data_IF_821699511779
#
_entry.id   IF_821699511779
#
_cell.length_a   1.000
_cell.length_b   1.000
_cell.length_c   1.000
_cell.angle_alpha   90.00
_cell.angle_beta   90.00
_cell.angle_gamma   90.00
#
_symmetry.space_group_name_H-M   'P 1'
#
loop_
_entity.id
_entity.type
_entity.pdbx_description
1 polymer ?
#
# COMPACT_ATOMS: atom_id res chain seq x y z
N UNK A 1 -14.07 22.11 -7.49
CA UNK A 1 -13.84 20.79 -8.29
C UNK A 1 -14.08 19.53 -7.31
N UNK A 2 -14.14 18.61 -8.23
CA UNK A 2 -14.67 17.05 -7.37
C UNK A 2 -13.13 16.41 -7.28
N UNK A 3 -12.93 16.11 -5.63
CA UNK A 3 -11.63 15.84 -5.63
C UNK A 3 -12.28 14.22 -5.63
N UNK A 4 -10.63 13.51 -6.94
CA UNK A 4 -10.82 12.02 -6.67
C UNK A 4 -9.93 11.38 -6.17
N UNK A 5 -10.06 10.81 -5.76
CA UNK A 5 -9.72 9.81 -4.30
C UNK A 5 -9.48 8.44 -5.12
N UNK A 6 -8.11 7.93 -5.15
CA UNK A 6 -7.75 6.71 -5.74
C UNK A 6 -6.51 6.18 -4.86
N UNK A 7 -5.93 4.73 -5.40
CA UNK A 7 -4.96 4.36 -4.46
C UNK A 7 -3.68 4.91 -5.18
N UNK A 8 -3.00 5.24 -4.34
CA UNK A 8 -1.86 5.67 -4.92
C UNK A 8 -0.21 5.17 -4.28
N UNK A 9 0.63 4.92 -5.53
CA UNK A 9 1.95 4.55 -4.81
C UNK A 9 3.34 5.56 -4.01
N UNK A 10 3.21 5.31 -2.74
CA UNK A 10 3.96 6.19 -2.02
C UNK A 10 5.71 6.08 -2.73
N UNK A 11 6.26 5.14 -2.20
CA UNK A 11 7.19 4.71 -3.47
C UNK A 11 7.47 3.55 -3.95
N UNK A 12 7.87 3.35 -4.77
CA UNK A 12 8.19 1.91 -5.29
C UNK A 12 9.21 1.15 -4.87
N UNK A 13 10.55 1.58 -3.83
CA UNK A 13 11.39 1.34 -3.62
C UNK A 13 10.57 0.32 -1.78
N UNK A 14 9.73 0.85 -1.73
CA UNK A 14 8.91 0.24 -0.47
C UNK A 14 8.08 -1.07 -0.82
N UNK A 15 8.17 -1.71 -2.07
CA UNK A 15 7.33 -2.81 -2.25
C UNK A 15 8.06 -3.71 -2.25
N UNK A 16 7.72 -5.00 -1.59
CA UNK A 16 8.93 -5.88 -1.29
C UNK A 16 8.37 -7.59 -2.39
N UNK A 17 7.30 -6.81 -3.45
CA UNK A 17 7.50 -8.12 -4.62
C UNK A 17 6.30 -8.94 -3.81
N UNK A 18 5.90 -8.83 -2.65
CA UNK A 18 5.15 -10.07 -1.76
C UNK A 18 3.86 -10.47 -2.30
N UNK A 19 2.77 -10.02 -3.69
CA UNK A 19 1.76 -10.08 -4.03
C UNK A 19 0.68 -10.24 -3.57
N UNK A 20 0.75 -9.93 -2.06
CA UNK A 20 -0.39 -9.85 -1.22
C UNK A 20 -1.84 -8.97 -1.89
N UNK A 21 -1.65 -7.77 -2.05
CA UNK A 21 -2.16 -6.91 -2.87
C UNK A 21 -3.04 -7.82 -4.12
N UNK A 22 -2.29 -8.19 -5.01
CA UNK A 22 -3.27 -9.21 -6.02
C UNK A 22 -3.88 -10.71 -5.42
N UNK A 23 -3.08 -10.34 -4.77
CA UNK A 23 -3.87 -12.33 -3.63
C UNK A 23 -5.03 -11.73 -3.22
N UNK A 24 -5.34 -10.90 -2.53
CA UNK A 24 -6.47 -10.43 -2.11
C UNK A 24 -7.59 -9.36 -2.64
N UNK A 25 -6.99 -8.62 -3.97
CA UNK A 25 -7.87 -7.96 -5.25
C UNK A 25 -8.65 -9.21 -5.65
N UNK A 26 -7.98 -10.20 -6.38
CA UNK A 26 -8.09 -11.47 -6.96
C UNK A 26 -9.35 -11.84 -6.36
N UNK A 27 -9.20 -12.39 -4.70
CA UNK A 27 -10.17 -13.09 -4.05
C UNK A 27 -11.69 -12.61 -3.34
N UNK A 28 -11.58 -11.03 -3.28
CA UNK A 28 -12.51 -10.32 -2.62
C UNK A 28 -13.56 -10.08 -4.48
N UNK A 29 -13.11 -9.80 -5.71
CA UNK A 29 -13.44 -9.92 -6.62
C UNK A 29 -14.15 -10.77 -7.67
N UNK A 30 -13.77 -12.23 -7.30
CA UNK A 30 -14.15 -13.33 -7.37
C UNK A 30 -15.12 -13.97 -6.30
N UNK A 31 -15.76 -12.82 -5.62
CA UNK A 31 -16.80 -13.14 -4.33
C UNK A 31 -15.94 -14.08 -3.44
N UNK A 32 -15.09 -14.31 -2.65
CA UNK A 32 -14.78 -15.43 -2.16
C UNK A 32 -14.98 -16.82 -2.97
N UNK A 33 -14.96 -16.94 -4.14
CA UNK A 33 -15.59 -18.25 -4.78
C UNK A 33 -13.47 -18.62 -5.35
N UNK A 34 -12.87 -18.36 -4.94
CA UNK A 34 -11.18 -18.65 -4.97
C UNK A 34 -10.50 -17.73 -5.34
N UNK A 35 -9.19 -17.58 -5.76
CA UNK A 35 -8.22 -16.67 -6.04
C UNK A 35 -7.98 -17.14 -7.53
N UNK A 36 -8.72 -15.78 -8.27
CA UNK A 36 -8.48 -15.32 -9.93
C UNK A 36 -7.48 -14.41 -10.28
N UNK A 37 -6.05 -14.69 -10.27
CA UNK A 37 -5.38 -13.52 -10.37
C UNK A 37 -5.11 -12.22 -11.93
N UNK A 38 -5.94 -13.20 -12.73
CA UNK A 38 -7.16 -12.56 -14.16
C UNK A 38 -7.90 -11.77 -13.67
N UNK A 39 -8.51 -11.79 -12.85
CA UNK A 39 -9.90 -10.94 -11.74
C UNK A 39 -8.63 -9.53 -11.34
N UNK A 40 -7.60 -9.70 -11.09
CA UNK A 40 -6.95 -8.66 -10.23
C UNK A 40 -6.51 -7.25 -10.82
N UNK A 41 -7.47 -6.03 -10.09
CA UNK A 41 -6.76 -4.94 -10.42
C UNK A 41 -6.08 -4.14 -10.43
N UNK A 42 -4.96 -4.98 -9.88
CA UNK A 42 -3.42 -4.96 -9.23
C UNK A 42 -2.83 -5.90 -9.52
N UNK A 43 -0.69 -5.48 -10.26
CA UNK A 43 -0.36 -6.00 -10.96
C UNK A 43 1.41 -5.71 -10.53
N UNK A 44 1.81 -6.90 -9.65
CA UNK A 44 3.59 -6.19 -9.16
C UNK A 44 4.26 -7.02 -10.22
N UNK A 45 5.14 -5.95 -11.23
CA UNK A 45 5.78 -6.10 -12.20
C UNK A 45 6.94 -6.06 -11.37
N UNK A 46 8.08 -6.53 -12.12
CA UNK A 46 9.66 -6.02 -11.17
C UNK A 46 10.49 -6.09 -12.39
N UNK A 47 11.25 -4.63 -12.46
CA UNK A 47 11.75 -4.11 -13.47
C UNK A 47 12.78 -5.32 -13.95
N UNK A 48 13.25 -4.89 -15.08
CA UNK A 48 14.13 -5.90 -15.75
C UNK A 48 15.02 -5.79 -15.18
N UNK A 49 16.01 -5.29 -14.05
CA UNK A 49 17.40 -5.06 -13.56
C UNK A 49 16.69 -6.04 -12.26
N UNK A 50 15.57 -6.59 -12.12
CA UNK A 50 15.16 -7.71 -11.16
C UNK A 50 15.58 -6.73 -9.59
N UNK A 51 15.63 -5.26 -9.23
CA UNK A 51 15.77 -4.55 -7.99
C UNK A 51 14.72 -4.14 -7.49
N UNK A 52 13.58 -3.69 -8.50
CA UNK A 52 12.27 -3.10 -7.82
C UNK A 52 11.27 -3.68 -8.29
N UNK A 53 10.33 -3.70 -7.52
CA UNK A 53 8.62 -4.24 -7.76
C UNK A 53 7.80 -3.02 -7.84
N UNK A 54 7.47 -2.77 -8.89
CA UNK A 54 6.55 -1.69 -9.30
C UNK A 54 5.10 -2.42 -9.41
N UNK A 55 4.23 -1.85 -8.05
CA UNK A 55 2.90 -2.19 -8.70
C UNK A 55 1.83 -1.54 -9.31
N UNK A 56 1.35 -1.74 -10.33
CA UNK A 56 0.56 -0.93 -11.51
C UNK A 56 -0.96 -1.46 -11.09
N UNK A 57 -1.30 -0.23 -10.97
CA UNK A 57 -2.96 -0.33 -10.03
C UNK A 57 -3.81 0.18 -11.28
N UNK A 58 -4.86 -0.99 -11.78
CA UNK A 58 -5.81 -0.52 -13.07
C UNK A 58 -7.27 -0.12 -12.45
N UNK A 59 -7.05 0.50 -11.16
CA UNK A 59 -8.95 1.10 -10.80
C UNK A 59 -8.83 2.23 -10.90
N UNK A 60 -9.60 3.09 -12.15
CA UNK A 60 -9.37 4.23 -12.63
C UNK A 60 -10.37 5.46 -11.58
N UNK A 61 -11.54 4.94 -10.84
CA UNK A 61 -11.70 5.25 -9.36
C UNK A 61 -11.67 4.97 -8.43
N UNK A 62 -12.54 5.76 -7.51
CA UNK A 62 -12.91 5.37 -6.32
C UNK A 62 -13.20 3.46 -5.99
N UNK A 63 -12.22 2.85 -5.50
CA UNK A 63 -12.06 1.46 -5.12
C UNK A 63 -13.05 0.76 -4.18
N UNK A 64 -14.31 0.15 -5.21
CA UNK A 64 -15.39 -0.42 -3.95
C UNK A 64 -14.76 -1.68 -3.25
N UNK A 65 -13.94 -1.93 -3.59
CA UNK A 65 -13.38 -3.36 -2.48
C UNK A 65 -12.73 -2.91 -1.12
N UNK A 66 -13.49 -2.12 -0.33
CA UNK A 66 -13.37 -1.50 0.71
C UNK A 66 -13.22 -2.23 2.19
N UNK A 67 -12.47 -2.42 2.71
CA UNK A 67 -12.63 -2.89 4.15
C UNK A 67 -12.58 -1.48 5.13
N UNK A 68 -13.87 -1.57 6.08
CA UNK A 68 -13.57 -0.34 7.31
C UNK A 68 -13.03 0.94 6.67
N UNK A 69 -13.36 1.50 5.09
CA UNK A 69 -13.41 2.52 4.39
C UNK A 69 -11.77 2.50 3.53
N UNK A 70 -10.74 1.70 4.04
CA UNK A 70 -9.72 1.29 3.06
C UNK A 70 -9.47 0.35 1.51
N UNK A 71 -9.09 -0.01 0.68
CA UNK A 71 -9.41 -0.58 -0.42
C UNK A 71 -8.36 -1.25 0.30
N UNK A 72 -8.98 -2.89 -0.17
CA UNK A 72 -8.23 -4.28 0.77
C UNK A 72 -6.79 -4.55 0.51
N UNK A 73 -6.26 -3.83 -0.87
CA UNK A 73 -5.07 -3.85 -1.37
C UNK A 73 -3.82 -2.97 -0.79
N UNK A 74 -4.81 -1.81 0.19
CA UNK A 74 -4.10 -0.38 0.55
C UNK A 74 -3.81 -1.42 2.40
N UNK A 75 -4.58 -1.55 3.05
CA UNK A 75 -5.09 -2.59 2.84
C UNK A 75 -4.64 -3.80 3.80
N UNK A 76 -3.94 -4.61 2.63
CA UNK A 76 -3.06 -5.98 2.63
C UNK A 76 -2.00 -5.77 2.51
N UNK A 77 -1.28 -4.35 2.52
CA UNK A 77 0.28 -4.15 2.11
C UNK A 77 1.10 -4.30 3.25
N UNK A 78 1.53 -5.18 3.79
CA UNK A 78 2.92 -5.23 4.99
C UNK A 78 3.81 -3.38 4.73
N UNK A 79 4.33 -2.83 4.00
CA UNK A 79 5.27 -2.22 3.96
C UNK A 79 5.13 -0.69 3.33
N UNK A 80 3.20 -0.24 3.52
CA UNK A 80 2.86 0.72 3.20
C UNK A 80 3.30 1.38 1.92
N UNK A 81 3.63 0.75 1.17
CA UNK A 81 4.18 0.74 -0.29
C UNK A 81 2.63 1.73 -0.96
N UNK A 82 1.34 1.19 -0.47
CA UNK A 82 0.23 2.02 -1.38
C UNK A 82 -0.41 2.70 -0.09
N UNK A 83 -1.02 3.39 -0.57
CA UNK A 83 -1.97 4.55 0.19
C UNK A 83 -3.41 5.43 -0.67
N UNK A 84 -4.47 5.28 0.14
CA UNK A 84 -5.56 5.88 -0.16
C UNK A 84 -6.06 7.51 -0.04
N UNK A 85 -5.99 8.00 -0.82
CA UNK A 85 -6.19 9.83 -0.81
C UNK A 85 -6.64 10.06 -1.97
N UNK A 86 -7.32 11.24 -1.70
CA UNK A 86 -7.57 12.10 -3.05
C UNK A 86 -5.84 12.81 -3.19
N UNK A 87 -5.92 13.21 -4.45
CA UNK A 87 -5.23 14.39 -4.73
C UNK A 87 -4.37 15.20 -4.59
N UNK A 88 -5.44 16.12 -3.37
CA UNK A 88 -4.56 17.58 -2.56
C UNK A 88 -4.44 17.01 -1.57
N UNK A 89 -4.79 16.10 -1.06
CA UNK A 89 -3.93 15.00 0.16
C UNK A 89 -2.82 14.15 -0.09
N UNK A 90 -2.38 13.57 -1.63
CA UNK A 90 -1.68 12.82 -1.47
C UNK A 90 -0.25 13.09 -1.50
N UNK A 91 0.15 14.43 -2.04
CA UNK A 91 1.69 15.05 -0.91
C UNK A 91 1.55 15.16 0.55
N UNK A 92 0.84 15.80 1.11
CA UNK A 92 0.99 15.84 2.51
C UNK A 92 1.33 14.31 3.26
N UNK A 93 0.19 13.30 2.71
CA UNK A 93 0.12 12.28 3.62
C UNK A 93 1.75 11.07 2.67
N UNK A 94 2.22 11.34 1.92
CA UNK A 94 3.57 11.04 1.44
C UNK A 94 4.76 11.52 2.09
N UNK A 95 4.78 13.01 2.29
CA UNK A 95 5.90 13.63 3.31
C UNK A 95 5.64 13.24 4.27
N UNK A 96 4.48 13.13 5.39
CA UNK A 96 4.46 12.68 6.59
C UNK A 96 4.72 10.87 6.63
N UNK A 97 4.26 10.26 5.80
CA UNK A 97 4.88 8.75 6.05
C UNK A 97 6.69 8.72 5.81
N UNK A 98 6.78 9.39 5.05
CA UNK A 98 8.22 9.64 4.83
C UNK A 98 8.89 10.09 6.07
N UNK A 99 8.50 10.94 6.55
CA UNK A 99 9.33 12.10 7.82
C UNK A 99 9.17 10.50 9.33
N UNK A 100 8.00 9.48 9.60
CA UNK A 100 7.53 8.61 10.03
C UNK A 100 8.95 7.47 9.71
N UNK A 101 9.44 7.08 8.59
CA UNK A 101 9.86 6.08 8.00
C UNK A 101 11.73 6.77 8.75
N UNK A 102 11.62 8.22 8.61
CA UNK A 102 12.96 8.26 9.20
C UNK A 102 13.01 8.05 10.81
N UNK A 103 11.96 8.51 11.22
CA UNK A 103 11.93 8.45 13.03
C UNK A 103 12.28 6.74 13.13
N UNK A 104 11.32 5.94 12.77
CA UNK A 104 11.94 4.57 12.61
C UNK A 104 11.91 3.71 11.71
N UNK A 105 13.11 3.44 11.18
CA UNK A 105 13.81 2.71 10.51
C UNK A 105 12.60 1.17 10.07
N UNK A 106 12.01 0.49 10.83
CA UNK A 106 11.22 -0.94 11.14
C UNK A 106 10.10 -0.42 10.20
N UNK A 107 9.32 1.00 9.76
CA UNK A 107 8.66 0.68 8.85
C UNK A 107 8.88 0.86 7.71
N UNK A 108 10.14 1.08 6.96
CA UNK A 108 10.20 0.36 6.05
C UNK A 108 9.61 -1.48 5.33
N UNK A 109 9.59 -1.81 6.51
CA UNK A 109 9.29 -3.41 6.32
C UNK A 109 7.57 -3.76 6.96
N UNK A 110 7.69 -3.00 7.76
CA UNK A 110 6.59 -2.88 8.89
C UNK A 110 5.65 -1.68 8.71
N UNK A 111 4.33 -2.11 8.37
CA UNK A 111 3.32 -0.17 8.12
C UNK A 111 3.16 0.22 9.52
N UNK A 112 3.52 1.02 10.70
CA UNK A 112 3.00 1.21 11.77
C UNK A 112 1.76 1.70 12.35
N UNK A 113 0.38 1.88 11.27
CA UNK A 113 -0.98 2.13 11.70
C UNK A 113 -1.35 0.69 11.46
N UNK A 114 -1.00 -0.57 10.99
CA UNK A 114 -1.55 -1.66 10.82
C UNK A 114 -1.59 -2.62 11.77
N UNK A 115 -0.09 -2.75 12.49
CA UNK A 115 -0.05 -4.04 13.64
C UNK A 115 -0.17 -2.92 14.74
N UNK A 116 -1.02 -3.72 16.28
CA UNK A 116 -1.11 -3.75 17.55
C UNK A 116 -0.03 -4.27 17.76
N UNK A 117 2.00 -3.86 17.67
CA UNK A 117 2.63 -4.00 18.21
C UNK A 117 3.02 -2.77 19.46
N UNK A 118 3.47 -3.05 20.75
CA UNK A 118 3.08 -2.03 21.82
C UNK A 118 4.53 -1.14 21.47
N UNK A 119 3.79 0.06 20.92
CA UNK A 119 4.73 1.09 20.12
C UNK A 119 5.44 2.20 21.59
N UNK A 120 6.79 1.69 21.24
CA UNK A 120 7.57 2.92 21.96
C UNK A 120 8.24 3.54 20.63
N UNK A 121 8.69 4.65 20.25
CA UNK A 121 9.35 4.90 18.98
C UNK A 121 10.70 4.81 19.33
N UNK A 122 11.44 4.06 18.88
CA UNK A 122 12.76 3.80 18.93
C UNK A 122 13.43 5.18 17.98
N UNK A 123 13.82 6.43 19.32
CA UNK A 123 14.33 7.36 18.75
C UNK A 123 15.92 7.20 18.51
N UNK A 124 16.34 7.99 17.19
CA UNK A 124 17.52 7.66 16.70
C UNK A 124 18.76 7.92 17.95
N UNK A 125 18.37 8.96 18.83
CA UNK A 125 19.19 9.36 19.54
C UNK A 125 19.28 8.14 20.89
N UNK A 126 18.57 7.32 20.49
CA UNK A 126 18.42 5.83 21.77
C UNK A 126 19.30 4.32 20.93
N UNK A 127 19.80 4.90 20.02
CA UNK A 127 20.91 3.72 19.14
C UNK A 127 22.26 3.69 19.24
#
# INVERSE_FOLDING_TARGET
MSALIKIAVVSADLCSGCRSCETWCSFVLAKGRGFRPEESRIHIETDPQGVLNIPHINCLEECQLKHEGDPICVEMCPTGCLIYTDDEDLESKRALWEQARQDQPLFRLIVPWKYPYPWRPLKRDEL
#
